data_IF_203933476889
#
_entry.id   IF_203933476889
#
_cell.length_a   1.000
_cell.length_b   1.000
_cell.length_c   1.000
_cell.angle_alpha   90.00
_cell.angle_beta   90.00
_cell.angle_gamma   90.00
#
_symmetry.space_group_name_H-M   'P 1'
#
loop_
_entity.id
_entity.type
_entity.pdbx_description
1 polymer ?
#
# COMPACT_ATOMS: atom_id res chain seq x y z
N UNK A 1 19.55 7.98 -5.50
CA UNK A 1 19.56 6.93 -6.51
C UNK A 1 18.16 7.06 -6.68
N UNK A 2 17.47 7.20 -8.01
CA UNK A 2 15.95 6.85 -8.72
C UNK A 2 16.13 5.75 -8.46
N UNK A 3 14.61 5.03 -7.56
CA UNK A 3 14.43 3.36 -7.97
C UNK A 3 13.75 3.14 -9.54
N UNK A 4 14.32 1.93 -10.10
CA UNK A 4 13.52 1.69 -11.47
C UNK A 4 12.06 1.52 -11.13
N UNK A 5 11.57 1.77 -12.09
CA UNK A 5 9.80 1.46 -12.62
C UNK A 5 9.95 0.61 -13.53
N UNK A 6 8.37 0.18 -13.87
CA UNK A 6 8.08 -0.75 -14.86
C UNK A 6 7.84 0.29 -16.14
N UNK A 7 7.75 -0.49 -17.14
CA UNK A 7 7.64 0.32 -18.57
C UNK A 7 5.83 0.49 -18.31
N UNK A 8 5.94 1.68 -18.52
CA UNK A 8 4.67 2.33 -18.72
C UNK A 8 3.38 1.73 -19.63
N UNK A 9 3.91 0.57 -20.69
CA UNK A 9 3.37 0.13 -21.46
C UNK A 9 3.00 -1.63 -21.27
N UNK A 10 3.55 -2.00 -20.11
CA UNK A 10 3.15 -3.03 -19.75
C UNK A 10 1.81 -3.19 -18.85
N UNK A 11 1.07 -4.20 -18.86
CA UNK A 11 -0.34 -4.62 -18.22
C UNK A 11 0.35 -4.56 -16.32
N UNK A 12 -1.21 -4.46 -16.07
CA UNK A 12 -0.45 -4.91 -14.31
C UNK A 12 0.16 -6.21 -14.33
N UNK A 13 -1.08 -7.38 -15.25
CA UNK A 13 -0.18 -8.83 -14.85
C UNK A 13 1.07 -9.05 -15.05
N UNK A 14 1.38 -8.36 -16.35
CA UNK A 14 3.09 -8.22 -16.41
C UNK A 14 3.73 -7.54 -15.74
N UNK A 15 3.44 -6.44 -14.91
CA UNK A 15 4.43 -6.01 -14.02
C UNK A 15 4.20 -6.47 -12.49
N UNK A 16 3.15 -7.25 -11.88
CA UNK A 16 3.25 -8.04 -11.40
C UNK A 16 3.48 -9.69 -11.10
N UNK A 17 3.53 -10.11 -12.17
CA UNK A 17 3.83 -11.30 -12.40
C UNK A 17 5.11 -11.82 -13.04
N UNK A 18 5.79 -10.61 -13.55
CA UNK A 18 6.91 -10.79 -14.54
C UNK A 18 8.16 -9.92 -14.20
N UNK A 19 7.49 -9.10 -14.22
CA UNK A 19 8.86 -7.35 -14.05
C UNK A 19 9.03 -7.37 -12.31
N UNK A 20 8.24 -7.02 -11.41
CA UNK A 20 8.20 -7.13 -9.96
C UNK A 20 9.33 -8.59 -9.71
N UNK A 21 8.81 -9.43 -9.79
CA UNK A 21 9.69 -10.88 -9.19
C UNK A 21 11.22 -10.52 -10.04
N UNK A 22 11.54 -10.40 -10.98
CA UNK A 22 12.46 -10.14 -11.42
C UNK A 22 13.68 -8.70 -11.11
N UNK A 23 12.72 -7.67 -10.66
CA UNK A 23 13.28 -6.65 -10.50
C UNK A 23 13.94 -6.20 -8.67
N UNK A 24 13.25 -7.89 -8.17
CA UNK A 24 13.37 -8.11 -6.45
C UNK A 24 14.76 -8.81 -6.36
N UNK A 25 14.30 -9.59 -7.41
CA UNK A 25 15.70 -10.82 -7.58
C UNK A 25 17.31 -10.11 -7.70
N UNK A 26 16.85 -9.28 -9.27
CA UNK A 26 18.24 -8.11 -9.45
C UNK A 26 18.56 -7.41 -8.42
N UNK A 27 17.37 -6.91 -7.00
CA UNK A 27 18.69 -6.05 -6.31
C UNK A 27 18.89 -6.80 -5.01
N UNK A 28 19.06 -8.12 -4.96
CA UNK A 28 19.62 -9.20 -4.34
C UNK A 28 19.64 -8.66 -2.57
N UNK A 29 18.50 -7.93 -2.23
CA UNK A 29 18.25 -7.50 -0.92
C UNK A 29 17.70 -8.56 -0.09
N UNK A 30 18.46 -9.17 1.09
CA UNK A 30 17.92 -10.00 2.04
C UNK A 30 16.97 -9.22 3.07
N UNK A 31 16.05 -10.21 2.86
CA UNK A 31 14.25 -10.10 3.43
C UNK A 31 14.42 -11.01 4.50
N UNK A 32 13.69 -10.59 5.35
CA UNK A 32 13.14 -11.51 6.94
C UNK A 32 12.85 -12.38 6.49
N UNK A 33 12.97 -13.54 6.92
CA UNK A 33 12.13 -14.85 6.73
C UNK A 33 10.85 -14.94 7.42
N UNK A 34 10.28 -13.95 7.93
CA UNK A 34 8.91 -13.63 8.28
C UNK A 34 8.41 -12.47 7.67
N UNK A 35 8.89 -12.30 6.55
CA UNK A 35 7.96 -11.35 5.65
C UNK A 35 6.28 -11.80 5.27
N UNK A 36 5.60 -10.58 5.28
CA UNK A 36 4.04 -11.00 4.75
C UNK A 36 3.84 -11.68 3.49
N UNK A 37 3.05 -12.06 3.92
CA UNK A 37 2.25 -12.40 2.64
C UNK A 37 1.38 -10.98 2.00
N UNK A 38 1.54 -10.46 1.03
CA UNK A 38 0.47 -9.37 0.87
C UNK A 38 -0.50 -9.98 -1.11
N UNK A 39 -2.02 -10.03 -0.77
CA UNK A 39 -2.32 -10.48 -1.47
C UNK A 39 -3.08 -9.11 -2.40
N UNK A 40 -2.60 -8.89 -3.68
CA UNK A 40 -3.18 -7.63 -4.46
C UNK A 40 -3.96 -8.04 -5.61
N UNK A 41 -5.07 -7.18 -5.11
CA UNK A 41 -5.98 -7.33 -6.23
C UNK A 41 -6.33 -5.74 -7.18
N UNK A 42 -6.00 -5.87 -8.25
CA UNK A 42 -6.17 -4.90 -9.11
C UNK A 42 -7.63 -5.43 -9.89
N UNK A 43 -8.48 -4.04 -9.99
CA UNK A 43 -9.31 -3.89 -10.95
C UNK A 43 -9.29 -2.88 -11.83
N UNK A 44 -9.39 -3.56 -12.87
CA UNK A 44 -9.21 -3.00 -14.83
C UNK A 44 -10.13 -3.65 -15.70
N UNK A 45 -9.29 -3.93 -17.20
CA UNK A 45 -9.83 -4.55 -17.70
C UNK A 45 -9.99 -6.15 -17.73
N UNK A 46 -8.86 -6.17 -17.16
CA UNK A 46 -8.72 -7.84 -16.66
C UNK A 46 -8.62 -8.14 -15.02
N UNK A 47 -9.13 -8.43 -14.34
CA UNK A 47 -8.94 -8.98 -12.64
C UNK A 47 -7.47 -9.76 -12.58
N UNK A 48 -6.75 -8.67 -11.92
CA UNK A 48 -5.51 -9.37 -11.02
C UNK A 48 -5.55 -9.66 -9.80
N UNK A 49 -5.32 -10.98 -8.97
CA UNK A 49 -5.87 -11.06 -7.89
C UNK A 49 -4.40 -12.03 -7.27
N UNK A 50 -3.37 -11.87 -6.56
CA UNK A 50 -2.69 -12.28 -6.49
C UNK A 50 -1.77 -11.96 -5.39
N UNK A 51 -1.51 -13.47 -4.62
CA UNK A 51 -0.63 -13.31 -3.07
C UNK A 51 0.94 -13.08 -3.08
N UNK A 52 1.56 -12.38 -3.31
CA UNK A 52 2.66 -12.24 -3.16
C UNK A 52 3.80 -12.57 -1.47
N UNK A 53 4.69 -13.61 -1.43
CA UNK A 53 5.29 -14.10 -0.51
C UNK A 53 7.04 -13.77 -0.89
N UNK A 54 7.30 -12.45 0.13
CA UNK A 54 8.99 -13.06 -0.14
C UNK A 54 9.57 -13.37 0.51
N UNK A 55 10.80 -14.02 -0.02
CA UNK A 55 12.03 -15.19 0.87
C UNK A 55 13.20 -14.60 0.63
N UNK A 56 14.20 -14.10 0.96
CA UNK A 56 15.31 -13.76 1.31
C UNK A 56 15.90 -13.27 0.25
N UNK A 57 16.01 -13.99 -1.27
CA UNK A 57 16.00 -13.23 -2.63
C UNK A 57 15.00 -13.49 -3.59
N UNK A 58 13.74 -14.09 -3.04
CA UNK A 58 12.80 -14.58 -4.09
C UNK A 58 11.66 -13.61 -3.94
N UNK A 59 10.99 -13.50 -5.00
CA UNK A 59 9.56 -13.03 -4.71
C UNK A 59 8.67 -14.34 -5.18
N UNK A 60 7.61 -15.02 -4.58
CA UNK A 60 6.59 -15.93 -4.77
C UNK A 60 5.58 -15.40 -5.38
N UNK A 61 4.89 -15.86 -6.09
CA UNK A 61 3.32 -15.75 -6.62
C UNK A 61 2.89 -16.69 -5.86
N UNK A 62 1.97 -16.58 -4.85
CA UNK A 62 0.87 -17.67 -4.40
C UNK A 62 0.03 -17.78 -5.41
N UNK A 63 -0.96 -18.92 -5.55
CA UNK A 63 -2.08 -18.92 -6.07
C UNK A 63 -3.42 -19.12 -4.80
N UNK A 64 -2.73 -19.46 -3.60
CA UNK A 64 -4.12 -19.72 -2.71
C UNK A 64 -3.96 -18.43 -2.16
N UNK A 65 -5.20 -17.41 -2.17
CA UNK A 65 -5.57 -16.21 -1.55
C UNK A 65 -5.98 -16.12 -0.12
N UNK A 66 -6.17 -17.15 0.37
CA UNK A 66 -6.40 -17.49 1.21
C UNK A 66 -5.89 -16.96 2.82
N UNK A 67 -4.53 -17.50 2.19
CA UNK A 67 -3.06 -17.59 3.29
C UNK A 67 -2.20 -15.93 3.22
N UNK A 68 -2.95 -15.25 2.77
CA UNK A 68 -2.05 -13.89 3.05
C UNK A 68 -2.93 -13.12 4.00
N UNK A 69 -1.31 -12.69 4.90
CA UNK A 69 -2.22 -11.56 5.81
C UNK A 69 -2.04 -10.15 5.89
N UNK A 70 -1.99 -9.66 4.25
CA UNK A 70 -2.60 -8.51 4.24
C UNK A 70 -3.33 -8.48 3.16
N UNK A 71 -4.61 -7.70 2.60
CA UNK A 71 -5.28 -7.79 0.83
C UNK A 71 -5.09 -6.31 1.17
N UNK A 72 -4.60 -5.84 -0.20
CA UNK A 72 -4.20 -4.54 -0.71
C UNK A 72 -5.27 -4.25 -2.10
N UNK A 73 -6.34 -3.68 -2.72
CA UNK A 73 -7.58 -3.65 -3.30
C UNK A 73 -7.17 -2.02 -4.01
N UNK A 74 -6.94 -2.42 -5.54
CA UNK A 74 -6.88 -0.41 -6.25
C UNK A 74 -8.12 -1.24 -7.86
N UNK A 75 -7.99 0.33 -8.19
CA UNK A 75 -8.31 0.15 -9.68
C UNK A 75 -6.88 0.67 -10.24
N UNK A 76 -7.15 -0.31 -11.61
CA UNK A 76 -5.84 -0.09 -12.62
C UNK A 76 -5.26 1.25 -12.82
N UNK A 77 -6.66 1.97 -12.59
CA UNK A 77 -5.91 3.63 -13.14
C UNK A 77 -5.31 4.18 -11.68
N UNK A 78 -5.53 3.48 -10.28
CA UNK A 78 -4.62 3.98 -9.82
C UNK A 78 -3.34 3.33 -9.59
N UNK A 79 -3.28 2.07 -9.29
CA UNK A 79 -2.22 1.34 -9.44
C UNK A 79 -1.28 1.88 -10.45
N UNK A 80 -1.48 2.34 -11.52
CA UNK A 80 -0.41 2.80 -12.90
C UNK A 80 -0.20 4.55 -12.28
N UNK A 81 -0.84 5.00 -11.48
CA UNK A 81 -1.05 6.39 -10.54
C UNK A 81 0.11 6.06 -9.99
N UNK A 82 0.20 5.24 -9.26
CA UNK A 82 0.98 4.45 -8.01
C UNK A 82 2.79 4.41 -8.63
N UNK A 83 3.03 4.05 -9.73
CA UNK A 83 3.59 3.42 -10.22
C UNK A 83 4.49 4.66 -11.49
N UNK A 84 3.87 5.62 -12.16
CA UNK A 84 4.16 6.64 -13.00
C UNK A 84 3.45 8.08 -12.77
N UNK A 85 2.93 8.38 -11.63
CA UNK A 85 2.60 9.48 -10.74
C UNK A 85 1.28 9.63 -12.06
N UNK A 86 0.62 10.75 -11.04
CA UNK A 86 -0.19 11.52 -12.11
C UNK A 86 -0.43 12.85 -11.39
N UNK A 87 -0.61 13.68 -12.75
CA UNK A 87 -0.15 15.32 -12.27
C UNK A 87 -1.30 15.80 -11.83
N UNK A 88 -2.42 15.43 -11.20
CA UNK A 88 -3.43 15.74 -10.94
C UNK A 88 -3.90 14.99 -9.37
N UNK A 89 -2.87 13.60 -8.91
CA UNK A 89 -2.76 13.21 -7.62
C UNK A 89 -0.96 14.14 -7.21
N UNK A 90 -0.77 13.93 -5.78
CA UNK A 90 0.48 14.17 -4.69
C UNK A 90 1.23 13.12 -5.09
N UNK A 91 2.82 12.77 -5.20
CA UNK A 91 3.18 11.93 -5.12
C UNK A 91 3.46 11.12 -4.11
N UNK A 92 2.67 9.60 -4.56
CA UNK A 92 2.33 8.38 -3.74
C UNK A 92 3.36 7.76 -3.10
N UNK A 93 4.22 7.43 -4.34
CA UNK A 93 5.33 6.60 -3.92
C UNK A 93 6.86 7.27 -4.43
N UNK A 94 7.08 8.14 -3.90
CA UNK A 94 8.50 9.33 -3.82
C UNK A 94 9.47 8.33 -4.62
N UNK A 95 10.45 9.09 -5.74
CA UNK A 95 11.05 8.37 -6.46
C UNK A 95 12.51 7.34 -6.42
N UNK A 96 12.76 7.47 -4.97
CA UNK A 96 13.77 6.92 -4.29
C UNK A 96 13.18 5.57 -3.86
N UNK A 97 12.14 5.24 -3.86
CA UNK A 97 11.56 3.74 -3.03
C UNK A 97 10.79 3.49 -4.46
N UNK A 98 10.25 1.96 -4.51
CA UNK A 98 9.65 1.65 -5.67
C UNK A 98 8.71 0.40 -4.57
N UNK A 99 7.82 -0.70 -5.02
CA UNK A 99 7.11 -1.46 -5.11
C UNK A 99 7.53 -2.10 -3.58
N UNK A 100 8.70 -2.74 -3.96
CA UNK A 100 9.36 -3.68 -3.15
C UNK A 100 9.72 -2.88 -1.17
N UNK A 101 9.73 -1.59 -1.27
CA UNK A 101 9.70 -1.01 -0.58
C UNK A 101 8.58 -1.13 0.15
N UNK A 102 7.26 -1.18 -0.42
CA UNK A 102 6.11 -0.88 0.52
C UNK A 102 5.79 -2.35 1.46
N UNK A 103 6.80 -3.70 0.48
CA UNK A 103 6.64 -4.68 0.76
C UNK A 103 7.37 -5.45 1.95
N UNK A 104 8.79 -4.14 2.45
CA UNK A 104 9.04 -4.85 3.62
C UNK A 104 8.92 -4.33 4.71
N UNK A 105 8.49 -5.23 5.82
CA UNK A 105 8.03 -4.76 6.92
C UNK A 105 8.88 -5.78 7.73
N UNK A 106 9.23 -5.09 8.74
CA UNK A 106 10.34 -5.55 10.02
C UNK A 106 9.42 -6.48 10.67
N UNK A 107 9.94 -7.79 11.57
CA UNK A 107 9.04 -8.68 12.27
C UNK A 107 8.55 -7.63 13.28
N UNK A 108 8.71 -7.15 13.81
CA UNK A 108 8.22 -5.89 15.13
C UNK A 108 7.13 -5.00 14.15
N UNK A 109 7.22 -4.57 13.33
CA UNK A 109 5.88 -3.67 12.38
C UNK A 109 5.19 -4.63 12.16
N UNK A 110 5.38 -5.71 11.54
CA UNK A 110 4.64 -7.68 11.18
C UNK A 110 3.56 -7.89 12.24
N UNK A 111 4.15 -7.96 13.28
CA UNK A 111 3.25 -8.12 14.42
C UNK A 111 2.29 -7.11 15.00
N UNK A 112 2.68 -5.82 14.80
CA UNK A 112 1.97 -5.05 14.89
C UNK A 112 0.66 -4.96 13.69
N UNK A 113 0.61 -4.99 12.70
CA UNK A 113 -0.18 -4.88 11.57
C UNK A 113 -1.01 -6.25 11.59
N UNK A 114 -0.09 -7.55 11.75
CA UNK A 114 -1.03 -8.92 12.67
C UNK A 114 -2.53 -8.09 13.28
N UNK A 115 -2.23 -7.24 14.41
CA UNK A 115 -2.98 -7.06 15.76
C UNK A 115 -3.97 -6.61 15.01
N UNK A 116 -3.89 -5.79 13.66
CA UNK A 116 -5.44 -5.05 13.58
C UNK A 116 -6.39 -6.17 12.66
N UNK A 117 -7.34 -5.84 12.99
CA UNK A 117 -8.67 -6.83 12.54
C UNK A 117 -9.48 -5.76 11.88
N UNK A 118 -9.87 -5.23 10.28
CA UNK A 118 -10.61 -4.93 10.05
C UNK A 118 -10.51 -4.60 8.13
N UNK A 119 -11.25 -3.73 7.78
CA UNK A 119 -11.29 -3.07 6.33
C UNK A 119 -11.47 -1.93 6.53
N UNK A 120 -10.61 -1.15 6.19
CA UNK A 120 -10.50 0.38 5.59
C UNK A 120 -10.63 0.75 4.09
N UNK A 121 -10.67 1.79 3.80
CA UNK A 121 -10.88 2.23 2.37
C UNK A 121 -9.78 3.67 2.87
N UNK A 122 -8.91 3.87 2.33
CA UNK A 122 -8.24 5.19 2.10
C UNK A 122 -8.27 5.91 0.69
N UNK A 123 -8.79 7.35 1.16
CA UNK A 123 -8.93 8.44 0.12
C UNK A 123 -8.03 9.24 -0.27
N UNK A 124 -7.47 9.23 -0.93
CA UNK A 124 -6.33 10.75 -1.25
C UNK A 124 -7.46 11.63 -2.42
N UNK A 125 -7.13 12.74 -1.78
CA UNK A 125 -8.05 13.97 -2.76
C UNK A 125 -6.74 14.51 -3.59
N UNK A 126 -7.07 14.49 -4.77
CA UNK A 126 -6.05 15.26 -6.21
C UNK A 126 -6.44 16.20 -6.64
N UNK A 127 -6.10 17.20 -7.20
CA UNK A 127 -6.61 18.00 -8.36
C UNK A 127 -7.53 17.69 -9.26
N UNK A 128 -8.34 18.18 -9.60
CA UNK A 128 -9.45 18.57 -11.35
C UNK A 128 -10.29 17.39 -10.39
N UNK A 129 -10.83 16.79 -9.28
CA UNK A 129 -11.90 15.82 -8.42
C UNK A 129 -11.08 14.57 -8.69
N UNK A 130 -9.62 14.54 -9.19
CA UNK A 130 -9.27 12.55 -9.07
C UNK A 130 -9.14 13.04 -7.54
N UNK A 131 -9.47 11.46 -7.23
CA UNK A 131 -9.18 10.85 -6.28
C UNK A 131 -8.60 9.51 -6.58
N UNK A 132 -7.55 9.26 -5.71
CA UNK A 132 -6.94 7.84 -4.99
C UNK A 132 -7.55 7.16 -4.73
N UNK A 133 -7.71 6.12 -4.71
CA UNK A 133 -8.40 5.26 -3.73
C UNK A 133 -7.90 3.97 -3.67
N UNK A 134 -7.62 3.57 -2.81
CA UNK A 134 -6.94 2.22 -1.54
C UNK A 134 -8.51 1.33 -0.65
N UNK A 135 -8.23 0.01 -0.91
CA UNK A 135 -8.85 -0.35 -0.12
C UNK A 135 -7.90 -1.59 1.04
N UNK A 136 -7.76 -1.40 1.52
CA UNK A 136 -6.92 -2.52 2.63
C UNK A 136 -7.83 -3.19 3.71
N UNK A 137 -7.17 -4.43 3.60
CA UNK A 137 -7.97 -5.31 4.53
C UNK A 137 -6.81 -6.23 5.53
N UNK A 138 -7.00 -6.13 6.74
CA UNK A 138 -6.35 -6.81 8.19
C UNK A 138 -7.33 -8.10 8.57
N UNK A 139 -6.11 -9.09 8.50
CA UNK A 139 -6.78 -10.29 9.51
C UNK A 139 -8.18 -10.70 8.88
N UNK A 140 -8.01 -12.06 9.37
CA UNK A 140 -9.72 -12.59 8.91
C UNK A 140 -11.08 -12.13 8.84
N UNK A 141 -10.69 -10.73 10.10
CA UNK A 141 -12.34 -9.94 9.88
C UNK A 141 -12.15 -8.87 8.68
N UNK A 142 -10.94 -8.52 8.11
CA UNK A 142 -10.97 -7.66 7.33
C UNK A 142 -11.37 -8.37 5.59
N UNK A 143 -10.74 -9.48 5.86
CA UNK A 143 -11.11 -10.44 4.81
C UNK A 143 -12.19 -10.76 4.30
N UNK A 144 -13.15 -11.20 5.34
CA UNK A 144 -14.83 -11.93 5.50
C UNK A 144 -15.33 -10.46 5.15
N UNK A 145 -15.03 -8.83 5.38
CA UNK A 145 -15.96 -8.20 5.46
C UNK A 145 -16.26 -7.25 4.04
N UNK A 146 -17.63 -7.81 3.85
CA UNK A 146 -17.87 -7.37 2.70
C UNK A 146 -18.10 -5.67 2.36
N UNK A 147 -17.66 -4.37 3.12
CA UNK A 147 -17.28 -3.14 3.02
C UNK A 147 -16.56 -2.89 4.11
N UNK A 148 -15.45 -2.19 3.66
CA UNK A 148 -14.83 -1.09 4.70
C UNK A 148 -15.83 -0.78 5.92
N UNK A 149 -14.85 -0.74 7.22
CA UNK A 149 -16.19 -0.01 8.44
C UNK A 149 -15.27 1.12 8.55
N UNK A 150 -14.25 1.56 7.91
CA UNK A 150 -13.63 2.82 8.01
C UNK A 150 -13.43 3.44 7.04
N UNK A 151 -13.63 4.75 6.60
CA UNK A 151 -12.56 5.69 5.24
C UNK A 151 -11.79 6.85 6.24
N UNK A 152 -10.60 6.68 5.79
CA UNK A 152 -9.60 7.80 6.22
C UNK A 152 -9.74 8.78 4.44
N UNK A 153 -9.73 9.99 4.69
CA UNK A 153 -9.71 10.69 3.62
C UNK A 153 -8.18 11.38 3.68
N UNK A 154 -7.89 12.01 2.85
CA UNK A 154 -6.29 12.55 2.79
C UNK A 154 -6.30 13.80 1.73
N UNK A 155 -6.20 14.94 2.66
CA UNK A 155 -5.98 16.09 1.31
C UNK A 155 -4.16 15.55 0.76
N UNK A 156 -3.97 16.04 -0.58
CA UNK A 156 -3.17 15.08 -1.18
C UNK A 156 -1.70 16.43 -0.63
N UNK A 157 -2.09 17.72 -0.07
CA UNK A 157 -0.90 18.01 0.28
C UNK A 157 -0.15 17.86 1.63
N UNK A 158 -1.40 17.39 2.42
CA UNK A 158 -1.01 16.93 3.55
C UNK A 158 -0.59 15.02 3.44
N UNK A 159 -0.76 14.36 2.32
CA UNK A 159 0.04 13.40 2.10
C UNK A 159 1.47 13.54 2.05
N UNK A 160 2.10 14.28 1.14
CA UNK A 160 3.07 14.85 0.31
C UNK A 160 4.23 15.06 1.42
N UNK A 161 3.70 16.44 2.58
CA UNK A 161 4.22 16.76 3.91
C UNK A 161 4.57 15.39 5.28
N UNK A 162 3.31 14.75 4.82
CA UNK A 162 3.49 13.65 5.95
C UNK A 162 4.30 12.27 4.96
N UNK A 163 4.56 12.11 4.00
CA UNK A 163 5.20 11.22 3.40
C UNK A 163 7.09 11.69 3.80
N UNK A 164 6.89 13.56 3.55
CA UNK A 164 8.65 13.69 3.23
C UNK A 164 8.72 13.62 4.68
N UNK A 165 8.36 13.23 6.01
CA UNK A 165 8.46 13.70 7.40
C UNK A 165 8.15 15.11 7.37
N UNK A 166 7.43 15.76 6.88
CA UNK A 166 7.41 17.55 7.33
C UNK A 166 6.79 17.39 8.39
N UNK A 167 5.39 16.49 8.11
CA UNK A 167 4.21 16.97 9.15
C UNK A 167 4.13 15.40 10.01
N UNK A 168 3.80 15.35 11.40
CA UNK A 168 3.42 14.19 12.01
C UNK A 168 1.80 13.77 11.41
N UNK A 169 1.60 12.76 11.10
CA UNK A 169 0.27 12.25 10.67
C UNK A 169 -0.92 12.33 12.18
N UNK A 170 -0.47 12.39 13.14
CA UNK A 170 -1.19 12.70 14.32
C UNK A 170 -1.59 14.58 14.08
N UNK A 171 -0.59 15.24 13.89
CA UNK A 171 -1.17 16.92 13.66
C UNK A 171 -2.14 17.04 12.26
N UNK A 172 -1.86 16.41 11.14
CA UNK A 172 -2.17 16.40 9.99
C UNK A 172 -3.79 16.10 10.34
N UNK A 173 -3.74 14.62 11.09
CA UNK A 173 -5.66 14.83 11.71
C UNK A 173 -6.39 15.80 12.83
N UNK A 174 -5.65 16.37 13.76
CA UNK A 174 -6.21 17.44 14.53
C UNK A 174 -5.85 18.78 13.37
N UNK A 175 -5.47 18.73 12.68
CA UNK A 175 -5.69 19.98 11.02
C UNK A 175 -6.99 19.95 10.78
N UNK A 176 -7.75 18.36 10.71
CA UNK A 176 -8.41 18.30 9.48
C UNK A 176 -8.01 17.84 8.15
N UNK A 177 -6.78 17.70 7.86
CA UNK A 177 -6.32 17.21 6.72
C UNK A 177 -6.40 16.13 6.39
N UNK A 178 -6.28 14.94 7.62
CA UNK A 178 -6.74 13.63 7.58
C UNK A 178 -8.29 13.72 8.37
N UNK A 179 -8.79 12.91 7.55
CA UNK A 179 -10.64 12.77 8.05
C UNK A 179 -10.77 11.07 8.08
N UNK A 180 -11.53 10.90 9.19
CA UNK A 180 -12.18 9.82 9.81
C UNK A 180 -13.50 9.81 9.83
N UNK A 181 -14.57 8.68 8.88
CA UNK A 181 -15.47 8.11 8.71
C UNK A 181 -15.88 7.09 9.59
N UNK A 182 -16.52 6.55 10.17
CA UNK A 182 -16.73 4.83 10.55
C UNK A 182 -15.75 4.62 12.04
N UNK A 183 -15.11 3.31 11.79
CA UNK A 183 -14.34 3.04 13.17
C UNK A 183 -13.40 3.58 12.93
N UNK A 184 -13.76 4.77 14.21
CA UNK A 184 -12.01 5.17 14.43
C UNK A 184 -11.19 4.78 14.92
N UNK A 185 -11.20 4.03 16.11
CA UNK A 185 -9.86 2.76 16.22
C UNK A 185 -9.52 2.08 15.58
N UNK A 186 -10.01 1.49 14.37
CA UNK A 186 -9.26 0.92 13.39
C UNK A 186 -8.26 1.68 12.73
N UNK A 187 -9.80 3.18 11.91
CA UNK A 187 -8.27 3.82 11.46
C UNK A 187 -7.07 4.70 12.10
N UNK A 188 -7.35 4.79 13.51
CA UNK A 188 -6.51 5.48 14.26
C UNK A 188 -4.93 3.88 14.33
N UNK A 189 -5.26 2.90 14.37
CA UNK A 189 -4.60 1.89 14.66
C UNK A 189 -3.67 1.58 13.36
N UNK A 190 -4.29 1.96 12.19
CA UNK A 190 -3.78 2.20 10.56
C UNK A 190 -3.35 3.41 10.55
N UNK A 191 -3.27 4.39 10.90
CA UNK A 191 -2.71 5.74 10.82
C UNK A 191 -1.30 5.63 12.08
N UNK A 192 -0.92 4.80 12.81
CA UNK A 192 0.12 4.81 13.82
C UNK A 192 1.42 3.53 13.36
N UNK A 193 0.47 2.82 12.22
CA UNK A 193 1.24 2.38 11.06
C UNK A 193 2.23 3.01 10.41
N UNK A 194 1.43 3.87 9.62
CA UNK A 194 2.35 4.73 8.92
C UNK A 194 3.26 5.66 9.73
N UNK A 195 2.75 6.03 10.79
CA UNK A 195 3.90 6.94 11.25
C UNK A 195 4.93 6.31 11.79
N UNK A 196 4.92 4.90 12.28
CA UNK A 196 6.14 4.34 12.56
C UNK A 196 7.22 3.76 11.01
N UNK A 197 6.66 3.50 9.75
CA UNK A 197 7.20 3.62 8.92
C UNK A 197 7.83 5.21 8.22
N UNK A 198 7.16 6.10 8.50
CA UNK A 198 7.75 7.30 8.34
C UNK A 198 8.95 8.14 9.23
N UNK A 199 8.85 7.43 10.49
CA UNK A 199 9.75 7.53 10.90
C UNK A 199 10.98 7.20 11.29
N UNK A 200 10.82 5.90 10.46
CA UNK A 200 12.20 5.55 9.78
C UNK A 200 12.84 6.19 9.25
N UNK A 201 13.07 7.40 8.34
CA UNK A 201 13.75 8.20 7.79
C UNK A 201 14.76 8.98 8.54
#
# INVERSE_FOLDING_TARGET
MVAERPEAALSVREVLEEWLPQSFAARGRPMPPDCPRLRVTVRGATLVDRVFAASEYELDILDDTEDADFWVRLSEADFKALLHGDPDLPVLLPPERDLIDLMVVDAAELERFKAIEGRLAVEITGRRRRRFCLDVAFGPAGFRAGRPKSTVRLDGAAVEDVLAGKKAPLQALLEGKIRVEGDRALAMQALMLVVSQTARR
#
